data_IF_105850939822
#
_entry.id   IF_105850939822
#
_cell.length_a   1.000
_cell.length_b   1.000
_cell.length_c   1.000
_cell.angle_alpha   90.00
_cell.angle_beta   90.00
_cell.angle_gamma   90.00
#
_symmetry.space_group_name_H-M   'P 1'
#
loop_
_entity.id
_entity.type
_entity.pdbx_description
1 polymer ?
#
# COMPACT_ATOMS: atom_id res chain seq x y z
N UNK A 1 14.74 -13.20 18.84
CA UNK A 1 15.66 -12.74 17.28
C UNK A 1 15.18 -11.78 16.78
N UNK A 2 14.63 -10.70 17.24
CA UNK A 2 14.33 -9.31 16.95
C UNK A 2 15.86 -8.54 17.43
N UNK A 3 16.39 -8.41 18.46
CA UNK A 3 17.76 -8.31 19.13
C UNK A 3 19.19 -8.34 17.76
N UNK A 4 18.49 -9.49 17.09
CA UNK A 4 19.77 -9.82 16.10
C UNK A 4 19.88 -9.08 14.92
N UNK A 5 18.71 -8.57 14.61
CA UNK A 5 18.49 -7.31 13.30
C UNK A 5 19.04 -6.52 14.07
N UNK A 6 18.81 -5.99 15.15
CA UNK A 6 19.09 -4.64 15.23
C UNK A 6 21.17 -4.98 15.51
N UNK A 7 21.83 -5.83 15.89
CA UNK A 7 23.10 -6.06 15.94
C UNK A 7 23.91 -6.50 14.45
N UNK A 8 22.94 -6.79 13.66
CA UNK A 8 23.56 -6.85 11.99
C UNK A 8 23.93 -5.38 11.36
N UNK A 9 24.81 -5.46 11.18
CA UNK A 9 25.37 -4.15 10.16
C UNK A 9 24.99 -4.95 8.73
N UNK A 10 23.58 -4.23 8.16
CA UNK A 10 23.46 -4.74 7.13
C UNK A 10 23.67 -3.83 6.34
N UNK A 11 24.45 -3.78 5.25
CA UNK A 11 24.88 -2.74 4.29
C UNK A 11 23.96 -2.15 3.63
N UNK A 12 24.32 -0.81 2.79
CA UNK A 12 22.65 -0.08 2.29
C UNK A 12 22.29 -0.77 1.52
N UNK A 13 23.50 -1.56 0.31
CA UNK A 13 22.84 -2.11 -0.46
C UNK A 13 22.33 -3.39 -0.75
N UNK A 14 21.96 -4.03 0.43
CA UNK A 14 21.42 -5.31 0.38
C UNK A 14 19.95 -5.56 0.38
N UNK A 15 19.79 -6.48 -0.41
CA UNK A 15 18.48 -6.89 -0.38
C UNK A 15 17.97 -7.75 1.20
N UNK A 16 16.82 -7.44 1.51
CA UNK A 16 16.78 -8.18 3.26
C UNK A 16 15.18 -8.42 3.05
N UNK A 17 15.14 -10.26 3.04
CA UNK A 17 13.68 -10.76 3.10
C UNK A 17 13.79 -11.32 4.25
N UNK A 18 12.53 -11.21 5.51
CA UNK A 18 12.82 -11.40 6.45
C UNK A 18 11.15 -12.19 6.72
N UNK A 19 10.95 -13.27 7.27
CA UNK A 19 9.55 -13.90 7.71
C UNK A 19 9.29 -13.91 9.19
N UNK A 20 8.21 -13.51 9.01
CA UNK A 20 7.67 -13.32 10.62
C UNK A 20 6.81 -14.28 10.73
N UNK A 21 7.31 -15.58 11.94
CA UNK A 21 5.70 -16.95 12.20
C UNK A 21 5.55 -16.43 13.76
N UNK A 22 4.37 -16.08 13.88
CA UNK A 22 3.84 -16.34 15.08
C UNK A 22 3.33 -17.75 15.73
N UNK A 23 4.35 -17.83 16.56
CA UNK A 23 4.31 -19.60 16.99
C UNK A 23 3.37 -19.76 18.77
N UNK A 24 3.00 -18.84 19.09
CA UNK A 24 2.36 -18.57 20.25
C UNK A 24 0.73 -17.73 19.93
N UNK A 25 -0.13 -19.11 20.89
CA UNK A 25 -1.56 -18.18 21.41
C UNK A 25 -1.93 -18.07 22.52
N UNK A 26 -0.42 -16.62 22.90
CA UNK A 26 -0.42 -16.54 24.46
C UNK A 26 -0.06 -14.95 24.11
N UNK A 27 -1.15 -14.32 23.74
CA UNK A 27 -1.25 -12.62 24.09
C UNK A 27 -0.79 -12.61 25.48
N UNK A 28 0.54 -11.99 26.23
CA UNK A 28 0.89 -11.54 27.33
C UNK A 28 1.34 -10.26 26.28
N UNK A 29 0.92 -8.89 26.79
CA UNK A 29 1.33 -7.52 25.95
C UNK A 29 0.91 -7.61 24.65
N UNK A 30 0.13 -6.52 24.43
CA UNK A 30 -0.51 -5.90 23.22
C UNK A 30 0.44 -5.29 22.01
N UNK A 31 1.85 -6.01 21.85
CA UNK A 31 2.73 -5.76 21.00
C UNK A 31 3.09 -6.47 19.70
N UNK A 32 3.23 -6.61 19.25
CA UNK A 32 3.08 -7.70 18.14
C UNK A 32 4.79 -7.66 17.81
N UNK A 33 5.39 -8.80 17.88
CA UNK A 33 6.55 -8.92 17.19
C UNK A 33 7.18 -8.69 16.19
N UNK A 34 6.02 -8.21 15.15
CA UNK A 34 6.10 -7.60 13.81
C UNK A 34 6.12 -6.33 14.04
N UNK A 35 5.33 -5.64 14.78
CA UNK A 35 5.19 -4.31 14.56
C UNK A 35 6.73 -3.64 15.22
N UNK A 36 7.16 -4.38 16.29
CA UNK A 36 8.62 -4.47 16.96
C UNK A 36 9.83 -4.18 15.92
N UNK A 37 9.75 -4.96 15.10
CA UNK A 37 10.87 -5.35 14.23
C UNK A 37 10.72 -4.49 12.84
N UNK A 38 9.40 -3.99 12.38
CA UNK A 38 8.99 -2.88 11.66
C UNK A 38 9.18 -1.81 11.27
N UNK A 39 8.37 -1.72 12.76
CA UNK A 39 8.34 -0.45 12.88
C UNK A 39 9.76 0.55 13.08
N UNK A 40 10.79 0.21 13.48
CA UNK A 40 12.06 1.58 13.74
C UNK A 40 12.83 1.37 12.15
N UNK A 41 12.17 0.66 11.32
CA UNK A 41 13.13 0.23 9.99
C UNK A 41 12.28 1.28 9.57
N UNK A 42 10.66 1.54 9.11
CA UNK A 42 9.95 1.97 8.20
C UNK A 42 10.71 3.32 7.91
N UNK A 43 11.46 3.90 9.24
CA UNK A 43 11.30 5.44 8.95
C UNK A 43 12.62 5.98 8.20
N UNK A 44 13.34 4.58 7.54
CA UNK A 44 14.45 4.65 6.63
C UNK A 44 14.66 4.28 5.44
N UNK A 45 12.73 4.33 5.16
CA UNK A 45 12.03 4.42 3.78
C UNK A 45 11.08 5.09 3.45
N UNK A 46 11.12 5.43 2.18
CA UNK A 46 10.19 6.62 1.55
C UNK A 46 8.84 6.23 0.64
N UNK A 47 9.09 4.67 0.46
CA UNK A 47 7.87 3.76 -0.05
C UNK A 47 7.32 2.66 0.67
N UNK A 48 6.10 2.41 1.07
CA UNK A 48 5.26 1.09 1.63
C UNK A 48 4.45 0.91 0.55
N UNK A 49 4.57 -0.82 0.74
CA UNK A 49 3.53 -1.76 -0.30
C UNK A 49 3.42 -2.63 0.76
N UNK A 50 1.97 -2.83 0.49
CA UNK A 50 1.30 -3.97 1.55
C UNK A 50 1.05 -5.20 0.53
N UNK A 51 0.65 -5.94 0.23
CA UNK A 51 0.74 -6.96 -0.64
C UNK A 51 -0.27 -8.21 -0.02
N UNK A 52 -0.79 -9.15 -0.55
CA UNK A 52 -0.99 -10.41 -0.50
C UNK A 52 -0.17 -11.44 -0.88
N UNK A 53 0.08 -12.13 -0.12
CA UNK A 53 0.71 -13.45 -0.92
C UNK A 53 -0.10 -14.66 -0.03
N UNK A 54 0.49 -15.79 -1.37
CA UNK A 54 0.22 -17.15 -0.93
C UNK A 54 0.68 -17.62 1.23
N UNK A 55 1.48 -17.20 1.20
CA UNK A 55 1.94 -17.06 2.85
C UNK A 55 1.53 -16.43 4.04
N UNK A 56 0.78 -14.66 3.15
CA UNK A 56 0.29 -13.98 4.09
C UNK A 56 0.70 -12.93 3.77
N UNK A 57 0.56 -11.71 4.52
CA UNK A 57 0.47 -10.02 3.88
C UNK A 57 2.63 -9.92 3.85
N UNK A 58 2.83 -9.07 2.61
CA UNK A 58 3.90 -8.67 2.56
C UNK A 58 3.92 -7.28 2.75
N UNK A 59 4.65 -6.69 3.56
CA UNK A 59 5.20 -4.98 3.81
C UNK A 59 6.30 -5.07 2.95
N UNK A 60 6.70 -4.39 2.07
CA UNK A 60 7.97 -4.13 1.50
C UNK A 60 7.86 -2.30 1.28
N UNK A 61 9.53 -2.29 1.62
CA UNK A 61 9.90 -1.13 1.95
C UNK A 61 11.04 -0.75 0.81
N UNK A 62 11.07 0.48 0.60
CA UNK A 62 12.19 0.69 -0.54
C UNK A 62 12.79 2.10 -0.37
N UNK A 63 13.61 2.90 -0.49
CA UNK A 63 14.03 3.84 -0.76
C UNK A 63 14.99 4.09 -1.93
N UNK A 64 15.55 5.60 -2.07
CA UNK A 64 16.54 5.66 -2.94
C UNK A 64 17.43 5.84 -2.44
N UNK A 65 18.33 5.81 -1.08
CA UNK A 65 19.15 5.74 -0.16
C UNK A 65 19.71 4.24 0.34
N UNK A 66 19.02 3.45 0.07
CA UNK A 66 18.81 1.99 0.41
C UNK A 66 18.76 0.86 -0.13
N UNK A 67 19.00 -0.14 -0.17
CA UNK A 67 18.07 -1.69 -0.49
C UNK A 67 17.04 -1.97 -0.28
N UNK A 68 16.43 -2.12 -0.62
CA UNK A 68 14.46 -3.06 -0.26
C UNK A 68 14.64 -3.87 0.68
N UNK A 69 13.61 -3.88 2.08
CA UNK A 69 13.31 -4.67 2.82
C UNK A 69 11.80 -5.03 2.82
N UNK A 70 11.71 -6.36 2.63
CA UNK A 70 10.55 -7.25 2.50
C UNK A 70 10.33 -8.10 3.83
N UNK A 71 8.89 -8.16 4.92
CA UNK A 71 8.97 -8.61 5.62
C UNK A 71 7.34 -9.32 5.31
N UNK A 72 7.30 -10.65 5.27
CA UNK A 72 6.36 -11.20 5.45
C UNK A 72 5.90 -11.58 6.50
N UNK A 73 4.71 -11.12 6.79
CA UNK A 73 3.61 -11.49 7.82
C UNK A 73 2.75 -12.70 7.65
N UNK A 74 3.59 -14.29 8.22
CA UNK A 74 2.90 -15.29 8.09
C UNK A 74 1.62 -15.40 8.91
N UNK A 75 1.39 -14.57 10.20
CA UNK A 75 0.29 -14.84 10.58
C UNK A 75 -1.34 -14.17 10.95
N UNK A 76 -0.92 -13.46 9.68
CA UNK A 76 -2.33 -12.44 9.84
C UNK A 76 -2.91 -11.83 8.20
N UNK A 77 -3.96 -12.57 7.85
CA UNK A 77 -4.53 -11.68 6.48
C UNK A 77 -4.94 -9.93 6.30
N UNK A 78 -4.78 -9.62 7.95
CA UNK A 78 -5.40 -8.73 7.74
C UNK A 78 -4.68 -7.40 8.07
N UNK A 79 -4.18 -6.12 7.30
CA UNK A 79 -3.96 -4.91 7.56
C UNK A 79 -4.58 -4.10 9.18
N UNK A 80 -3.80 -4.68 10.09
CA UNK A 80 -4.34 -3.88 11.55
C UNK A 80 -2.86 -3.41 11.81
N UNK A 81 -1.51 -3.67 11.32
CA UNK A 81 -0.45 -2.89 11.78
C UNK A 81 -0.34 -1.42 11.26
N UNK A 82 -1.05 -0.92 10.19
CA UNK A 82 -0.95 -0.14 9.38
C UNK A 82 -0.80 1.26 10.39
N UNK A 83 -1.77 1.99 11.77
CA UNK A 83 -1.42 2.52 12.19
C UNK A 83 -0.38 2.58 13.54
N UNK A 84 -0.06 1.15 13.86
CA UNK A 84 0.95 1.62 14.48
C UNK A 84 2.26 1.89 14.39
N UNK A 85 2.22 0.97 12.91
CA UNK A 85 3.55 1.54 11.62
C UNK A 85 3.91 2.82 11.83
N UNK A 86 2.74 3.36 11.16
CA UNK A 86 2.64 5.18 10.82
C UNK A 86 2.91 5.83 12.32
N UNK A 87 2.86 5.65 13.27
CA UNK A 87 3.36 6.17 14.00
C UNK A 87 5.26 6.15 14.54
N UNK A 88 5.72 5.25 13.63
CA UNK A 88 7.60 5.37 13.83
C UNK A 88 7.90 6.27 12.67
N UNK A 89 6.64 6.64 11.82
CA UNK A 89 7.70 7.03 10.66
C UNK A 89 7.13 8.50 10.36
N UNK A 90 8.22 9.38 9.73
CA UNK A 90 7.58 10.70 9.53
C UNK A 90 8.06 10.85 7.65
N UNK A 91 8.42 10.18 7.50
CA UNK A 91 9.48 10.11 5.99
C UNK A 91 8.62 9.68 5.06
N UNK A 92 8.06 8.10 5.08
CA UNK A 92 6.59 7.63 3.91
C UNK A 92 6.36 8.76 3.01
N UNK A 93 6.83 8.93 1.67
CA UNK A 93 6.24 9.59 0.84
C UNK A 93 5.08 8.72 -0.34
N UNK A 94 5.21 7.52 -0.19
CA UNK A 94 4.21 6.81 -0.67
C UNK A 94 3.93 5.91 0.15
N UNK A 95 2.36 5.17 -0.46
CA UNK A 95 1.52 4.01 -0.07
C UNK A 95 0.80 3.47 -1.47
N UNK A 96 1.21 1.62 -0.80
CA UNK A 96 0.78 1.22 -2.11
C UNK A 96 -0.20 -0.33 -1.39
N UNK A 97 -1.53 -0.22 -1.93
CA UNK A 97 -2.57 -1.03 -1.14
C UNK A 97 -2.54 -2.13 -2.39
N UNK A 98 -2.11 -3.16 -2.15
CA UNK A 98 -2.19 -4.23 -3.50
C UNK A 98 -2.76 -5.50 -2.35
N UNK A 99 -2.91 -6.02 -1.07
CA UNK A 99 -3.69 -6.67 -0.17
C UNK A 99 -4.66 -7.12 -0.31
N UNK A 100 -5.66 -6.65 -1.77
CA UNK A 100 -7.26 -7.19 -1.53
C UNK A 100 -8.06 -6.51 -0.40
N UNK A 101 -7.72 -6.12 0.66
CA UNK A 101 -7.91 -5.41 1.59
C UNK A 101 -7.70 -4.75 2.00
N UNK A 102 -8.39 -3.26 2.76
CA UNK A 102 -7.82 -2.03 3.84
C UNK A 102 -7.55 -2.54 5.19
N UNK A 103 -6.79 -1.81 6.15
CA UNK A 103 -7.39 -1.75 7.28
C UNK A 103 -8.61 -1.26 7.34
N UNK A 104 -9.34 -1.54 8.81
CA UNK A 104 -10.56 -0.45 9.10
C UNK A 104 -10.45 0.76 8.86
N UNK A 105 -12.08 1.19 8.70
CA UNK A 105 -11.59 2.92 8.38
C UNK A 105 -11.33 3.35 9.88
N UNK A 106 -12.04 3.45 11.02
CA UNK A 106 -10.65 4.07 12.18
C UNK A 106 -9.51 3.88 11.90
N UNK A 107 -8.87 2.79 11.74
CA UNK A 107 -7.17 2.63 11.54
C UNK A 107 -6.83 3.45 10.33
N UNK A 108 -7.35 3.04 9.67
CA UNK A 108 -6.77 3.76 8.01
C UNK A 108 -6.70 5.50 8.14
N UNK A 109 -7.79 5.98 9.05
CA UNK A 109 -7.90 7.38 9.34
C UNK A 109 -6.73 7.78 10.25
N UNK A 110 -6.71 6.93 11.50
CA UNK A 110 -5.54 7.08 12.18
C UNK A 110 -3.81 6.70 11.87
N UNK A 111 -3.94 6.14 10.66
CA UNK A 111 -2.35 5.90 9.56
C UNK A 111 -2.59 6.99 8.90
N UNK A 112 -3.46 7.48 8.03
CA UNK A 112 -3.38 8.58 7.65
C UNK A 112 -2.85 9.80 8.07
N UNK A 113 -3.69 10.49 9.28
CA UNK A 113 -3.29 11.50 9.93
C UNK A 113 -2.01 11.34 10.86
N UNK A 114 -1.13 10.62 10.59
CA UNK A 114 -0.03 10.36 11.19
C UNK A 114 1.37 9.98 10.17
N UNK A 115 0.43 10.08 8.71
CA UNK A 115 1.45 10.43 7.49
C UNK A 115 1.47 11.23 7.03
N UNK A 116 1.75 13.07 6.88
CA UNK A 116 1.80 13.70 6.58
C UNK A 116 2.52 14.23 5.14
N UNK A 117 3.36 13.28 5.04
CA UNK A 117 4.45 13.90 3.79
C UNK A 117 4.06 12.76 2.69
N UNK A 118 2.44 11.76 2.92
CA UNK A 118 2.04 11.30 1.72
C UNK A 118 1.88 12.04 0.61
N UNK A 119 2.61 11.65 -0.38
CA UNK A 119 2.60 12.46 -1.68
C UNK A 119 2.15 11.84 -2.58
N UNK A 120 1.72 10.26 -2.37
CA UNK A 120 1.25 9.05 -3.79
C UNK A 120 0.56 8.13 -2.54
N UNK A 121 -0.61 7.73 -2.91
CA UNK A 121 -0.73 6.69 -2.62
C UNK A 121 -1.72 5.66 -3.86
N UNK A 122 -1.40 4.46 -3.61
CA UNK A 122 -2.23 3.63 -4.81
C UNK A 122 -2.73 2.52 -4.62
N UNK A 123 -4.24 2.32 -4.92
CA UNK A 123 -4.68 0.88 -4.52
C UNK A 123 -5.59 0.20 -5.62
N UNK A 124 -5.28 -0.99 -5.54
CA UNK A 124 -5.47 -2.10 -6.43
C UNK A 124 -6.12 -3.47 -5.63
N UNK A 125 -6.84 -2.85 -4.78
CA UNK A 125 -8.26 -3.58 -3.31
C UNK A 125 -9.33 -3.94 -3.96
N UNK A 126 -10.05 -4.02 -5.07
CA UNK A 126 -10.74 -3.81 -5.34
C UNK A 126 -12.46 -2.92 -5.06
N UNK A 127 -13.71 -2.73 -5.45
CA UNK A 127 -14.20 -1.73 -5.25
C UNK A 127 -14.43 -1.31 -3.67
N UNK A 128 -14.68 -2.58 -2.51
CA UNK A 128 -14.27 -2.18 -1.39
C UNK A 128 -13.55 -1.29 -0.37
N UNK A 129 -12.35 -1.76 -1.20
CA UNK A 129 -11.01 -0.98 -0.79
C UNK A 129 -11.20 0.32 -0.66
N UNK A 130 -11.65 0.31 -2.47
CA UNK A 130 -11.29 1.59 -2.65
C UNK A 130 -12.50 2.90 -2.01
N UNK A 131 -13.82 2.51 -1.43
CA UNK A 131 -14.65 2.85 -1.09
C UNK A 131 -13.99 3.34 0.90
N UNK A 132 -13.35 2.69 1.45
CA UNK A 132 -12.52 3.08 2.46
C UNK A 132 -11.68 3.56 2.28
N UNK A 133 -11.02 3.93 0.98
CA UNK A 133 -9.60 4.80 1.21
C UNK A 133 -10.39 5.96 0.77
N UNK A 134 -11.43 6.52 0.10
CA UNK A 134 -12.23 7.97 -0.50
C UNK A 134 -12.82 8.04 1.22
N UNK A 135 -13.54 6.99 1.85
CA UNK A 135 -14.08 7.56 3.12
C UNK A 135 -13.18 8.01 4.04
N UNK A 136 -11.77 7.21 4.11
CA UNK A 136 -10.66 8.15 4.97
C UNK A 136 -9.88 9.56 4.20
N UNK A 137 -10.03 9.31 2.49
CA UNK A 137 -9.90 10.91 2.72
C UNK A 137 -10.42 12.01 2.19
N UNK A 138 -12.36 11.81 2.51
CA UNK A 138 -13.07 12.64 2.61
C UNK A 138 -13.22 13.37 3.78
N UNK A 139 -13.21 14.57 3.97
CA UNK A 139 -13.38 15.56 4.89
C UNK A 139 -14.99 15.28 5.42
N UNK A 140 -14.90 14.52 6.78
CA UNK A 140 -16.90 14.52 6.97
C UNK A 140 -17.55 16.09 6.94
N UNK A 141 -16.51 16.99 7.55
CA UNK A 141 -17.61 18.17 7.62
C UNK A 141 -16.22 19.32 7.49
N UNK A 142 -17.07 20.70 7.24
CA UNK A 142 -15.91 22.01 6.79
C UNK A 142 -14.57 22.23 7.24
N UNK A 143 -14.67 21.70 9.07
CA UNK A 143 -13.74 22.29 9.70
C UNK A 143 -12.74 20.70 9.99
N UNK A 144 -12.75 19.16 9.72
CA UNK A 144 -11.95 18.30 9.42
C UNK A 144 -10.85 18.88 8.98
N UNK A 145 -9.75 18.15 9.32
CA UNK A 145 -8.15 18.43 9.19
C UNK A 145 -8.19 17.41 8.07
N UNK A 146 -7.55 18.10 6.76
CA UNK A 146 -7.29 17.15 5.50
C UNK A 146 -6.30 16.11 5.69
N UNK A 147 -6.39 14.91 5.59
CA UNK A 147 -5.82 13.78 5.60
C UNK A 147 -4.33 14.00 4.37
N UNK A 148 -2.99 13.66 5.40
CA UNK A 148 -2.08 13.28 3.49
C UNK A 148 -2.39 15.00 2.93
N UNK A 149 -1.70 16.25 3.17
CA UNK A 149 -2.22 17.64 2.93
C UNK A 149 -1.41 17.50 1.56
N UNK A 150 -0.03 16.72 1.42
CA UNK A 150 0.88 16.85 0.21
C UNK A 150 -0.03 15.52 -0.30
N UNK A 151 -0.94 15.33 -0.68
CA UNK A 151 -1.52 13.97 -1.44
C UNK A 151 -1.47 15.01 -3.12
N UNK A 152 -0.61 14.70 -3.40
CA UNK A 152 -0.33 15.01 -5.16
C UNK A 152 -0.91 13.68 -6.52
N UNK A 153 -0.88 12.67 -5.96
CA UNK A 153 -1.08 11.52 -6.30
C UNK A 153 -1.87 10.07 -6.40
N UNK A 154 -3.02 10.37 -7.19
CA UNK A 154 -3.61 8.80 -6.67
C UNK A 154 -3.72 7.63 -8.23
N UNK A 155 -3.19 6.73 -8.07
CA UNK A 155 -3.48 5.77 -8.85
C UNK A 155 -4.27 5.04 -7.91
N UNK A 156 -5.64 4.77 -8.95
CA UNK A 156 -6.59 3.79 -8.48
C UNK A 156 -6.75 2.95 -10.25
N UNK A 157 -5.96 2.50 -10.49
CA UNK A 157 -5.89 1.55 -11.59
C UNK A 157 -5.90 -0.22 -10.96
N UNK A 158 -6.05 -1.17 -11.51
CA UNK A 158 -7.00 -2.09 -11.69
C UNK A 158 -8.24 -2.01 -10.33
N UNK A 159 -8.53 -0.99 -10.27
CA UNK A 159 -9.72 -1.26 -9.56
C UNK A 159 -10.63 -0.38 -9.75
N UNK A 160 -12.20 -1.35 -9.74
CA UNK A 160 -13.31 -0.39 -10.34
C UNK A 160 -13.93 0.10 -8.78
N UNK A 161 -14.85 0.89 -9.88
CA UNK A 161 -14.97 2.10 -8.46
C UNK A 161 -16.41 3.15 -9.39
N UNK A 162 -17.68 3.84 -9.02
CA UNK A 162 -18.28 4.80 -8.72
C UNK A 162 -17.46 6.23 -9.15
N UNK A 163 -17.16 6.74 -10.03
CA UNK A 163 -16.73 8.19 -10.46
C UNK A 163 -17.54 9.20 -9.60
N UNK A 164 -18.85 9.14 -8.94
CA UNK A 164 -19.57 10.07 -7.93
C UNK A 164 -18.31 10.70 -7.10
N UNK A 165 -18.14 9.47 -6.44
CA UNK A 165 -17.43 9.70 -4.91
C UNK A 165 -15.95 10.01 -5.30
N UNK A 166 -15.20 9.38 -6.20
CA UNK A 166 -13.59 9.95 -6.23
C UNK A 166 -13.97 11.61 -6.90
N UNK A 167 -15.15 11.83 -7.48
CA UNK A 167 -15.33 13.68 -7.77
C UNK A 167 -15.38 14.16 -6.23
N UNK A 168 -16.09 13.69 -5.98
CA UNK A 168 -16.72 14.50 -4.55
C UNK A 168 -15.41 14.90 -3.87
N UNK A 169 -14.79 13.52 -3.38
CA UNK A 169 -13.62 13.52 -2.91
C UNK A 169 -12.36 14.37 -3.31
N UNK A 170 -12.20 14.77 -4.95
CA UNK A 170 -11.61 15.47 -5.11
C UNK A 170 -11.93 17.01 -5.14
N UNK A 171 -12.94 17.18 -5.64
CA UNK A 171 -14.01 18.54 -5.44
C UNK A 171 -13.71 19.25 -3.88
N UNK A 172 -13.80 18.39 -3.21
CA UNK A 172 -13.81 18.85 -1.51
C UNK A 172 -12.23 19.43 -1.63
N UNK A 173 -11.56 18.31 -1.76
CA UNK A 173 -9.65 18.72 -1.19
C UNK A 173 -9.25 20.14 -2.46
N UNK A 174 -9.52 20.12 -3.63
CA UNK A 174 -9.83 21.22 -4.43
C UNK A 174 -9.79 22.48 -3.89
N UNK A 175 -11.14 22.30 -3.23
CA UNK A 175 -12.05 23.60 -2.49
C UNK A 175 -11.03 24.29 -1.40
N UNK A 176 -10.55 23.29 -0.79
CA UNK A 176 -9.68 23.56 0.68
C UNK A 176 -8.27 23.88 0.23
N UNK A 177 -8.15 23.88 -0.67
CA UNK A 177 -6.51 24.02 -0.97
C UNK A 177 -5.17 23.10 -1.24
N UNK A 178 -5.83 22.06 -1.37
CA UNK A 178 -5.27 20.36 -0.88
C UNK A 178 -5.38 19.61 -2.50
N UNK A 179 -5.30 19.85 -3.61
CA UNK A 179 -6.06 19.50 -4.58
C UNK A 179 -4.72 17.89 -5.06
N UNK A 180 -5.51 17.06 -5.06
CA UNK A 180 -4.66 15.70 -5.93
C UNK A 180 -4.64 16.22 -7.52
N UNK A 181 -3.24 16.49 -7.58
CA UNK A 181 -2.76 16.59 -9.30
C UNK A 181 -2.62 15.57 -10.61
N UNK A 182 -2.69 14.54 -10.20
CA UNK A 182 -2.51 13.18 -10.58
C UNK A 182 -3.45 12.33 -10.64
N UNK A 183 -4.25 11.85 -11.41
CA UNK A 183 -4.73 10.14 -11.09
C UNK A 183 -4.58 9.59 -12.08
N UNK A 184 -4.60 8.50 -11.57
CA UNK A 184 -4.45 7.14 -13.00
C UNK A 184 -5.51 5.97 -12.64
N UNK A 185 -6.39 5.38 -14.02
CA UNK A 185 -7.29 5.14 -13.74
C UNK A 185 -7.11 3.61 -14.98
N UNK A 186 -8.33 2.60 -14.89
CA UNK A 186 -8.39 1.80 -16.34
C UNK A 186 -9.38 1.78 -16.73
N UNK A 187 -9.06 2.27 -18.00
CA UNK A 187 -10.12 2.06 -19.14
C UNK A 187 -11.64 0.89 -18.88
N UNK A 188 -12.71 1.67 -18.76
CA UNK A 188 -13.78 0.80 -18.48
C UNK A 188 -13.69 0.15 -17.16
N UNK A 189 -13.02 0.64 -16.23
CA UNK A 189 -13.44 0.56 -14.55
C UNK A 189 -13.97 1.26 -13.58
N UNK A 190 -13.78 2.75 -14.64
CA UNK A 190 -15.01 3.75 -13.51
C UNK A 190 -16.50 3.59 -14.18
N UNK A 191 -17.18 3.89 -13.23
CA UNK A 191 -18.81 4.23 -13.55
C UNK A 191 -19.15 5.20 -13.62
N UNK A 192 -20.38 5.66 -14.40
CA UNK A 192 -20.65 5.32 -15.46
C UNK A 192 -19.37 5.67 -16.18
N UNK A 193 -18.54 6.24 -16.16
CA UNK A 193 -17.31 6.71 -17.09
C UNK A 193 -16.47 7.47 -16.27
N UNK A 194 -15.42 8.06 -16.83
CA UNK A 194 -14.06 8.79 -15.84
C UNK A 194 -14.56 10.15 -16.53
N UNK A 195 -15.20 10.51 -17.54
CA UNK A 195 -14.91 12.16 -17.81
C UNK A 195 -14.80 13.20 -17.00
N UNK A 196 -15.74 13.17 -15.82
CA UNK A 196 -15.72 14.31 -15.23
C UNK A 196 -14.52 14.29 -14.11
N UNK A 197 -13.79 13.16 -14.04
CA UNK A 197 -12.90 13.53 -13.15
C UNK A 197 -11.64 14.23 -14.00
N UNK A 198 -11.24 14.45 -15.22
CA UNK A 198 -10.11 14.98 -16.23
C UNK A 198 -10.44 16.85 -15.92
N UNK A 199 -11.73 16.81 -15.48
CA UNK A 199 -11.66 18.55 -14.90
C UNK A 199 -11.02 18.82 -13.67
N UNK A 200 -10.99 17.59 -12.77
CA UNK A 200 -10.77 17.96 -11.31
C UNK A 200 -9.25 17.86 -11.07
N UNK A 201 -8.50 16.88 -11.91
CA UNK A 201 -7.30 16.95 -11.84
C UNK A 201 -6.11 17.48 -12.91
N UNK A 202 -4.91 17.69 -12.42
CA UNK A 202 -3.71 18.36 -14.10
C UNK A 202 -3.75 17.64 -14.60
N UNK A 203 -3.44 15.71 -14.54
CA UNK A 203 -3.29 15.17 -15.15
C UNK A 203 -3.93 13.73 -15.03
N UNK A 204 -5.10 12.96 -15.88
CA UNK A 204 -5.99 11.94 -15.94
C UNK A 204 -4.89 11.06 -16.60
N UNK A 205 -4.58 9.94 -16.34
CA UNK A 205 -4.02 8.88 -16.96
C UNK A 205 -4.65 7.83 -17.17
N UNK A 206 -5.54 7.27 -18.38
CA UNK A 206 -5.91 6.13 -18.80
C UNK A 206 -5.06 4.92 -19.10
N UNK A 207 -5.00 3.64 -18.16
CA UNK A 207 -4.10 2.66 -18.56
C UNK A 207 -5.50 1.80 -19.33
N UNK A 208 -4.42 0.80 -20.24
CA UNK A 208 -5.38 -0.51 -20.19
C UNK A 208 -5.70 -1.81 -19.21
N UNK A 209 -6.72 -2.34 -18.80
CA UNK A 209 -6.56 -3.55 -17.58
C UNK A 209 -5.32 -4.57 -18.12
N UNK A 210 -4.69 -4.29 -16.76
CA UNK A 210 -3.40 -5.86 -17.03
C UNK A 210 -4.28 -6.97 -17.03
N UNK A 211 -3.57 -7.96 -18.48
CA UNK A 211 -4.38 -9.20 -18.83
C UNK A 211 -4.17 -10.01 -17.13
N UNK A 212 -5.41 -10.84 -16.67
CA UNK A 212 -5.41 -11.48 -15.97
C UNK A 212 -4.12 -12.83 -15.72
N UNK A 213 -3.26 -13.08 -16.99
CA UNK A 213 -2.74 -14.43 -17.17
C UNK A 213 -1.26 -13.39 -16.71
N UNK A 214 -1.21 -12.07 -16.83
CA UNK A 214 -0.04 -11.61 -16.33
C UNK A 214 0.13 -11.57 -14.49
N UNK A 215 -0.73 -11.55 -13.96
CA UNK A 215 -0.82 -11.60 -12.62
C UNK A 215 -0.17 -12.85 -11.97
N UNK A 216 -0.90 -14.27 -12.71
CA UNK A 216 -0.04 -15.25 -12.24
C UNK A 216 1.53 -15.33 -12.34
N UNK A 217 2.13 -14.83 -13.16
CA UNK A 217 3.47 -14.77 -13.72
C UNK A 217 4.70 -13.79 -12.48
N UNK A 218 4.09 -12.90 -11.93
CA UNK A 218 4.61 -11.98 -10.80
C UNK A 218 4.25 -12.62 -9.71
N UNK A 219 3.40 -13.45 -9.20
CA UNK A 219 3.25 -14.55 -8.10
C UNK A 219 4.01 -15.70 -7.97
N UNK A 220 4.76 -15.84 -8.91
CA UNK A 220 5.46 -17.55 -8.62
C UNK A 220 6.73 -16.86 -9.09
N UNK A 221 7.73 -17.31 -7.47
CA UNK A 221 9.38 -17.52 -7.85
C UNK A 221 9.51 -17.81 -9.15
N UNK A 222 10.62 -17.01 -9.87
CA UNK A 222 11.10 -18.17 -11.41
C UNK A 222 11.91 -19.51 -10.65
N UNK A 223 10.79 -20.40 -11.05
CA UNK A 223 11.44 -22.16 -10.92
C UNK A 223 12.60 -22.05 -11.92
N UNK A 224 13.44 -22.35 -11.63
CA UNK A 224 14.57 -22.36 -12.63
C UNK A 224 14.26 -23.76 -13.76
N UNK A 225 14.22 -23.39 -15.02
CA UNK A 225 13.63 -24.28 -15.84
C UNK A 225 15.17 -25.19 -16.19
N UNK A 226 15.57 -26.36 -15.00
CA UNK A 226 16.54 -27.29 -15.90
C UNK A 226 15.67 -28.45 -16.50
N UNK A 227 15.19 -28.18 -17.36
CA UNK A 227 14.75 -29.56 -18.03
C UNK A 227 15.60 -30.17 -18.47
N UNK A 228 16.38 -31.55 -17.65
CA UNK A 228 16.99 -32.33 -18.46
C UNK A 228 16.32 -33.75 -18.89
N UNK A 229 16.54 -33.63 -20.69
CA UNK A 229 15.87 -34.39 -20.97
C UNK A 229 16.23 -35.67 -21.53
N UNK A 230 16.39 -36.68 -20.53
CA UNK A 230 17.18 -38.22 -21.25
C UNK A 230 15.87 -39.00 -20.79
N UNK A 231 15.35 -40.01 -21.43
CA UNK A 231 16.24 -41.00 -22.50
C UNK A 231 14.87 -41.88 -23.56
N UNK A 232 15.95 -41.58 -24.51
CA UNK A 232 15.39 -42.55 -26.01
C UNK A 232 16.28 -44.42 -25.66
N UNK A 233 15.08 -45.15 -25.83
CA UNK A 233 15.42 -46.66 -26.32
C UNK A 233 14.35 -46.55 -26.50
#
# INVERSE_FOLDING_TARGET
MIHLFDQLEIPSSADVSVRTEDHSHVFFNNVRPFDEFLGPRIRLYDELRIRKSYAGLSYDLSSKSRGPLSVLNGSSEQVHSLADLASYTNSLSSLHFEAGTLPSLPHLVEALRSLPLITHISIHNGEQGMDILLSALDPQDLHSEILCPQLESLDCSETKFESSRLQETLQVRKSKGFPVRELKTTRGFVTPDSDGLTSLVEQHHQVDPIPVKSYFRSFMPSGDGTSSAQTAT
#
